data_IF_638261911172
#
_entry.id   IF_638261911172
#
_cell.length_a   1.000
_cell.length_b   1.000
_cell.length_c   1.000
_cell.angle_alpha   90.00
_cell.angle_beta   90.00
_cell.angle_gamma   90.00
#
_symmetry.space_group_name_H-M   'P 1'
#
loop_
_entity.id
_entity.type
_entity.pdbx_description
1 polymer ?
#
# COMPACT_ATOMS: atom_id res chain seq x y z
N UNK A 1 -26.84 -0.68 1.55
CA UNK A 1 -26.78 -1.11 -0.19
C UNK A 1 -26.31 -2.49 0.27
N UNK A 2 -25.26 -2.83 0.78
CA UNK A 2 -24.72 -4.11 1.26
C UNK A 2 -25.72 -5.99 1.39
N UNK A 3 -26.72 -5.69 2.00
CA UNK A 3 -27.47 -6.94 2.46
C UNK A 3 -28.44 -7.03 1.36
N UNK A 4 -28.45 -6.40 0.13
CA UNK A 4 -29.08 -7.21 -0.86
C UNK A 4 -28.59 -7.97 -1.68
N UNK A 5 -27.07 -7.57 -1.92
CA UNK A 5 -26.02 -8.03 -2.52
C UNK A 5 -25.37 -9.29 -1.78
N UNK A 6 -25.15 -9.11 -0.54
CA UNK A 6 -25.29 -10.52 -0.04
C UNK A 6 -25.97 -11.84 0.05
N UNK A 7 -27.53 -11.05 0.36
CA UNK A 7 -28.70 -12.22 0.29
C UNK A 7 -28.20 -12.63 -1.29
N UNK A 8 -28.44 -11.75 -2.55
CA UNK A 8 -28.27 -12.10 -3.74
C UNK A 8 -26.92 -13.01 -3.93
N UNK A 9 -25.80 -12.96 -3.26
CA UNK A 9 -24.61 -13.73 -3.28
C UNK A 9 -24.76 -15.01 -2.90
N UNK A 10 -25.25 -15.08 -1.54
CA UNK A 10 -25.14 -16.55 -0.90
C UNK A 10 -25.32 -17.98 -1.27
N UNK A 11 -26.55 -18.25 -2.16
CA UNK A 11 -26.77 -18.59 -2.61
C UNK A 11 -26.28 -19.52 -3.90
N UNK A 12 -25.20 -18.72 -4.68
CA UNK A 12 -24.54 -18.40 -5.89
C UNK A 12 -23.60 -18.68 -6.00
N UNK A 13 -22.82 -18.62 -4.47
CA UNK A 13 -21.76 -18.53 -4.30
C UNK A 13 -20.67 -19.62 -3.51
N UNK A 14 -19.76 -20.51 -3.21
CA UNK A 14 -19.09 -20.85 -1.95
C UNK A 14 -17.93 -19.55 -0.78
N UNK A 15 -17.63 -19.03 -1.21
CA UNK A 15 -16.60 -17.89 -1.09
C UNK A 15 -17.26 -16.53 -0.85
N UNK A 16 -17.63 -15.46 -0.04
CA UNK A 16 -17.73 -13.83 -0.14
C UNK A 16 -16.75 -13.13 0.61
N UNK A 17 -16.23 -12.46 -0.39
CA UNK A 17 -14.65 -11.30 0.31
C UNK A 17 -15.55 -10.33 -0.24
N UNK A 18 -15.21 -9.54 0.94
CA UNK A 18 -15.23 -7.98 0.69
C UNK A 18 -14.16 -7.13 0.79
N UNK A 19 -14.05 -6.55 -0.50
CA UNK A 19 -13.23 -5.62 -0.64
C UNK A 19 -13.55 -4.47 0.15
N UNK A 20 -13.15 -3.56 1.07
CA UNK A 20 -13.72 -2.62 1.81
C UNK A 20 -12.88 -1.49 1.98
N UNK A 21 -13.18 -0.08 0.82
CA UNK A 21 -12.79 1.08 1.34
C UNK A 21 -13.25 1.74 2.94
N UNK A 22 -12.95 0.68 3.53
CA UNK A 22 -13.46 1.65 5.25
C UNK A 22 -12.51 1.01 6.37
N UNK A 23 -12.77 2.02 6.93
CA UNK A 23 -11.74 1.84 8.39
C UNK A 23 -11.87 0.48 9.10
N UNK A 24 -10.44 -0.04 10.09
CA UNK A 24 -11.21 -1.39 10.86
C UNK A 24 -12.13 -1.49 11.63
N UNK A 25 -12.58 -0.56 12.16
CA UNK A 25 -13.24 -0.24 13.21
C UNK A 25 -14.80 -0.53 11.83
N UNK A 26 -15.15 0.19 11.19
CA UNK A 26 -16.45 0.07 10.29
C UNK A 26 -16.11 -1.39 9.98
N UNK A 27 -15.02 -2.19 9.49
CA UNK A 27 -14.74 -3.21 8.66
C UNK A 27 -15.57 -4.34 9.93
N UNK A 28 -14.92 -4.15 11.19
CA UNK A 28 -15.44 -5.04 12.38
C UNK A 28 -17.42 -4.99 12.70
N UNK A 29 -17.66 -4.02 12.32
CA UNK A 29 -19.23 -3.40 12.25
C UNK A 29 -19.91 -3.93 11.28
N UNK A 30 -19.10 -4.23 10.46
CA UNK A 30 -19.87 -4.98 8.60
C UNK A 30 -19.66 -6.44 9.06
N UNK A 31 -18.40 -6.90 10.14
CA UNK A 31 -18.38 -8.16 9.93
C UNK A 31 -19.41 -8.73 10.89
N UNK A 32 -19.72 -8.10 11.75
CA UNK A 32 -21.01 -8.21 12.79
C UNK A 32 -22.27 -8.50 11.98
N UNK A 33 -22.35 -7.42 11.00
CA UNK A 33 -23.78 -7.68 10.55
C UNK A 33 -24.09 -8.74 9.61
N UNK A 34 -23.18 -9.20 8.80
CA UNK A 34 -22.98 -9.86 7.72
C UNK A 34 -21.84 -10.96 8.16
N UNK A 35 -22.40 -12.28 8.67
CA UNK A 35 -22.15 -13.43 8.75
C UNK A 35 -21.40 -13.91 8.08
N UNK A 36 -21.83 -14.15 6.64
CA UNK A 36 -22.09 -14.50 5.39
C UNK A 36 -20.62 -14.07 4.68
N UNK A 37 -20.38 -12.89 4.78
CA UNK A 37 -19.20 -12.95 4.59
C UNK A 37 -17.82 -13.31 5.14
N UNK A 38 -16.76 -14.17 4.31
CA UNK A 38 -16.09 -15.26 4.39
C UNK A 38 -14.51 -14.55 4.95
N UNK A 39 -14.71 -13.52 4.23
CA UNK A 39 -13.03 -12.35 4.49
C UNK A 39 -13.60 -11.11 4.25
N UNK A 40 -13.09 -10.30 4.97
CA UNK A 40 -12.96 -8.62 4.64
C UNK A 40 -11.36 -8.38 4.46
N UNK A 41 -11.55 -7.57 2.81
CA UNK A 41 -9.70 -6.73 3.01
C UNK A 41 -10.23 -5.26 3.13
N UNK A 42 -9.83 -4.41 4.06
CA UNK A 42 -9.68 -3.54 4.24
C UNK A 42 -8.57 -2.74 3.87
N UNK A 43 -8.77 -1.24 3.17
CA UNK A 43 -7.62 -0.37 3.04
C UNK A 43 -7.83 0.92 3.13
N UNK A 44 -8.67 1.15 4.15
CA UNK A 44 -8.45 3.02 4.33
C UNK A 44 -7.59 2.80 5.85
N UNK A 45 -7.02 4.60 5.78
CA UNK A 45 -6.49 4.83 6.61
C UNK A 45 -5.69 3.90 7.69
N UNK A 46 -4.88 2.50 6.97
CA UNK A 46 -4.05 1.42 7.63
C UNK A 46 -2.56 1.34 6.79
N UNK A 47 -1.60 2.43 7.38
CA UNK A 47 -0.20 2.60 6.82
C UNK A 47 0.70 1.15 6.96
N UNK A 48 0.46 0.90 8.31
CA UNK A 48 0.83 -0.39 8.29
C UNK A 48 -0.12 -2.13 9.15
N UNK A 49 -0.28 -3.11 8.23
CA UNK A 49 -0.71 -4.02 9.24
C UNK A 49 -0.64 -4.04 10.32
N UNK A 50 -1.52 -4.66 11.38
CA UNK A 50 -0.96 -4.80 12.65
C UNK A 50 -0.75 -6.54 12.73
N UNK A 51 0.05 -6.83 14.08
CA UNK A 51 0.61 -8.35 14.26
C UNK A 51 -0.20 -9.29 14.32
N UNK A 52 -1.45 -9.09 14.40
CA UNK A 52 -2.46 -9.79 14.83
C UNK A 52 -3.89 -9.62 13.64
N UNK A 53 -4.12 -10.15 13.07
CA UNK A 53 -5.43 -10.86 12.16
C UNK A 53 -6.62 -10.40 13.14
N UNK A 54 -7.54 -9.47 12.77
CA UNK A 54 -8.92 -8.79 13.45
C UNK A 54 -10.04 -10.32 12.86
N UNK A 55 -10.50 -10.76 13.96
CA UNK A 55 -11.61 -11.89 13.48
C UNK A 55 -12.64 -11.76 14.53
N UNK A 56 -13.77 -11.31 13.61
CA UNK A 56 -15.38 -10.70 14.12
C UNK A 56 -16.20 -12.10 13.59
N UNK A 57 -16.65 -12.49 14.12
CA UNK A 57 -17.74 -14.12 13.98
C UNK A 57 -17.59 -14.65 13.20
N UNK A 58 -15.88 -15.48 12.95
CA UNK A 58 -15.08 -16.33 11.99
C UNK A 58 -15.04 -15.36 10.77
N UNK A 59 -14.93 -14.10 10.63
CA UNK A 59 -14.89 -13.39 9.81
C UNK A 59 -13.03 -12.71 9.94
N UNK A 60 -12.60 -13.37 9.63
CA UNK A 60 -11.06 -12.53 9.23
C UNK A 60 -11.30 -11.15 8.56
N UNK A 61 -10.34 -10.09 9.29
CA UNK A 61 -10.29 -8.66 8.96
C UNK A 61 -8.82 -8.47 8.31
N UNK A 62 -8.22 -8.04 7.28
CA UNK A 62 -7.20 -8.18 6.87
C UNK A 62 -6.94 -6.53 6.22
N UNK A 63 -5.54 -6.21 5.89
CA UNK A 63 -5.54 -5.35 5.38
C UNK A 63 -3.63 -5.36 5.10
N UNK A 64 -3.03 -5.41 4.12
CA UNK A 64 -1.78 -5.75 3.42
C UNK A 64 -1.23 -4.25 3.58
N UNK A 65 -1.98 -3.37 4.12
CA UNK A 65 -0.87 -1.89 4.39
C UNK A 65 -0.66 -0.92 3.37
N UNK A 66 0.10 0.16 3.00
CA UNK A 66 0.24 0.74 1.87
C UNK A 66 1.80 0.79 1.71
N UNK A 67 1.74 0.95 0.14
CA UNK A 67 3.42 0.73 -0.60
C UNK A 67 3.39 -0.52 -0.79
N UNK A 68 2.88 -1.02 -1.38
CA UNK A 68 3.15 -2.70 -1.58
C UNK A 68 4.20 -3.58 -0.72
N UNK A 69 4.47 -3.35 0.45
CA UNK A 69 5.17 -3.25 1.90
C UNK A 69 4.50 -5.24 2.18
N UNK A 70 3.74 -5.27 1.94
CA UNK A 70 3.13 -6.54 2.15
C UNK A 70 2.07 -7.32 1.72
N UNK A 71 1.96 -8.70 2.00
CA UNK A 71 1.20 -9.12 0.89
C UNK A 71 -0.26 -10.39 2.05
N UNK A 72 -1.36 -10.09 1.91
CA UNK A 72 -2.57 -10.88 2.04
C UNK A 72 -2.24 -11.48 1.98
N UNK A 73 -2.75 -12.98 2.67
CA UNK A 73 -3.03 -14.29 2.10
C UNK A 73 -3.69 -15.46 3.09
N UNK A 74 -4.86 -15.90 1.98
CA UNK A 74 -5.89 -16.37 2.95
C UNK A 74 -6.19 -17.75 2.40
N UNK A 75 -5.76 -18.71 2.71
CA UNK A 75 -6.00 -20.30 1.89
C UNK A 75 -7.29 -20.73 2.37
N UNK A 76 -8.26 -21.26 1.35
CA UNK A 76 -9.57 -21.85 1.82
C UNK A 76 -9.53 -23.15 0.74
N UNK A 77 -9.55 -24.80 1.57
CA UNK A 77 -10.08 -25.87 0.90
C UNK A 77 -11.78 -26.07 0.76
N UNK A 78 -12.05 -26.64 -0.25
CA UNK A 78 -12.79 -26.84 -0.62
C UNK A 78 -13.43 -28.76 -0.09
N UNK A 79 -14.18 -28.70 0.75
CA UNK A 79 -14.90 -29.90 0.98
C UNK A 79 -15.85 -30.45 0.17
N UNK A 80 -15.69 -31.78 -0.96
CA UNK A 80 -15.98 -32.10 -1.38
C UNK A 80 -17.20 -33.19 -1.23
N UNK A 81 -16.54 -33.57 -0.50
CA UNK A 81 -17.08 -35.28 0.60
C UNK A 81 -18.63 -34.86 0.66
N UNK A 82 -18.99 -33.42 0.87
CA UNK A 82 -20.46 -33.63 1.01
C UNK A 82 -21.55 -32.87 0.21
N UNK A 83 -22.71 -33.16 0.19
CA UNK A 83 -23.81 -32.97 -0.94
C UNK A 83 -23.42 -31.56 -1.30
N UNK A 84 -23.40 -30.26 -0.39
CA UNK A 84 -22.92 -28.99 -0.10
C UNK A 84 -21.42 -29.02 -0.24
N UNK A 85 -20.72 -28.58 -0.99
CA UNK A 85 -19.45 -28.00 -1.15
C UNK A 85 -19.34 -27.07 0.51
N UNK A 86 -18.48 -27.43 1.51
CA UNK A 86 -18.17 -26.26 2.05
C UNK A 86 -16.86 -25.76 2.14
N UNK A 87 -16.54 -24.54 2.52
CA UNK A 87 -15.51 -24.33 2.23
C UNK A 87 -14.73 -24.21 4.11
N UNK A 88 -13.73 -24.80 3.95
CA UNK A 88 -12.82 -24.54 5.15
C UNK A 88 -11.93 -23.68 5.39
N UNK A 89 -11.96 -23.05 6.31
CA UNK A 89 -10.43 -21.45 5.86
C UNK A 89 -9.63 -22.17 6.66
N UNK A 90 -8.10 -22.45 5.93
CA UNK A 90 -6.97 -22.83 6.05
C UNK A 90 -6.37 -22.12 6.95
N UNK A 91 -5.34 -21.09 6.42
CA UNK A 91 -5.03 -20.07 7.11
C UNK A 91 -5.07 -18.74 6.38
N UNK A 92 -4.55 -17.56 7.08
CA UNK A 92 -5.21 -16.07 7.11
C UNK A 92 -3.75 -15.57 7.31
N UNK A 93 -2.98 -14.60 6.61
CA UNK A 93 -1.96 -14.43 7.21
C UNK A 93 -1.26 -12.73 6.51
N UNK A 94 -0.33 -11.98 7.26
CA UNK A 94 0.01 -10.61 6.71
C UNK A 94 1.16 -10.59 6.28
N UNK A 95 2.18 -11.01 5.44
CA UNK A 95 3.22 -11.62 5.01
C UNK A 95 4.32 -10.12 4.66
N UNK A 96 4.93 -10.02 5.24
CA UNK A 96 6.09 -8.67 5.23
C UNK A 96 6.93 -9.14 3.32
N UNK A 97 6.91 -8.41 2.70
CA UNK A 97 7.59 -8.66 1.59
C UNK A 97 9.03 -7.72 1.99
N UNK A 98 10.20 -8.22 2.67
CA UNK A 98 10.98 -8.09 3.27
C UNK A 98 12.39 -8.41 2.18
N UNK A 99 13.82 -8.27 2.63
CA UNK A 99 14.88 -8.87 2.05
C UNK A 99 14.94 -10.42 2.02
N UNK A 100 14.13 -11.23 2.52
CA UNK A 100 13.31 -12.38 2.16
C UNK A 100 13.47 -12.64 0.82
N UNK A 101 13.01 -12.07 0.36
CA UNK A 101 12.07 -12.23 -1.14
C UNK A 101 13.44 -11.84 -2.18
N UNK A 102 13.86 -12.46 -3.13
CA UNK A 102 13.78 -11.92 -4.27
C UNK A 102 13.53 -11.44 -4.95
N UNK A 103 14.17 -9.90 -5.80
CA UNK A 103 13.39 -9.29 -6.71
C UNK A 103 13.16 -9.62 -8.08
N UNK A 104 11.65 -9.76 -8.42
CA UNK A 104 11.23 -9.97 -10.15
C UNK A 104 12.02 -9.54 -10.80
N UNK A 105 12.93 -10.56 -11.54
CA UNK A 105 13.62 -10.27 -12.74
C UNK A 105 13.14 -9.44 -13.93
N UNK A 106 11.98 -9.38 -13.92
CA UNK A 106 10.96 -8.93 -15.00
C UNK A 106 10.46 -7.53 -14.73
N UNK A 107 10.23 -7.18 -13.28
CA UNK A 107 10.39 -6.21 -12.90
C UNK A 107 10.91 -5.30 -12.51
N UNK A 108 12.55 -5.48 -12.38
CA UNK A 108 13.68 -4.69 -12.11
C UNK A 108 13.51 -4.13 -13.72
N UNK A 109 13.52 -5.32 -15.21
CA UNK A 109 13.76 -4.83 -16.34
C UNK A 109 12.82 -3.37 -16.43
N UNK A 110 11.11 -3.24 -16.39
CA UNK A 110 10.08 -2.71 -16.39
C UNK A 110 10.92 -1.63 -15.65
N UNK A 111 11.07 -1.81 -14.25
CA UNK A 111 11.60 -0.49 -13.50
C UNK A 111 12.77 0.66 -14.46
N UNK A 112 13.63 -0.16 -14.78
CA UNK A 112 14.20 0.60 -15.75
C UNK A 112 13.64 1.32 -16.78
N UNK A 113 12.95 0.15 -17.97
CA UNK A 113 12.09 1.00 -18.91
C UNK A 113 11.77 2.14 -18.43
N UNK A 114 10.44 2.38 -17.20
CA UNK A 114 10.06 3.15 -16.81
C UNK A 114 11.21 4.47 -16.49
N UNK A 115 12.01 4.23 -15.76
CA UNK A 115 13.38 5.08 -15.20
C UNK A 115 13.51 5.77 -16.85
N UNK A 116 14.13 5.30 -17.74
CA UNK A 116 14.32 5.53 -19.08
C UNK A 116 13.59 6.73 -19.78
N UNK A 117 12.07 6.03 -19.25
CA UNK A 117 10.89 7.29 -20.21
C UNK A 117 10.84 8.25 -19.27
N UNK A 118 11.26 8.41 -17.96
CA UNK A 118 10.97 9.47 -17.18
C UNK A 118 12.44 10.56 -17.86
N UNK A 119 13.50 10.09 -17.79
CA UNK A 119 14.74 10.80 -18.09
C UNK A 119 14.38 11.43 -19.87
N UNK A 120 13.98 10.23 -20.77
CA UNK A 120 13.45 11.29 -21.91
C UNK A 120 12.76 12.05 -22.05
N UNK A 121 11.62 12.01 -21.60
CA UNK A 121 10.88 12.96 -21.30
C UNK A 121 10.91 14.20 -20.33
N UNK A 122 12.34 14.29 -19.83
CA UNK A 122 12.18 15.44 -18.67
C UNK A 122 11.35 15.66 -17.46
N UNK A 123 10.64 14.77 -17.34
CA UNK A 123 8.90 15.41 -16.46
C UNK A 123 9.90 16.20 -15.16
N UNK A 124 10.32 16.18 -15.10
CA UNK A 124 11.16 16.54 -14.10
C UNK A 124 11.14 17.84 -13.96
N UNK A 125 11.63 18.72 -15.53
CA UNK A 125 11.99 19.87 -15.87
C UNK A 125 10.71 20.69 -16.45
N UNK A 126 9.86 19.51 -17.17
CA UNK A 126 8.44 20.05 -17.33
C UNK A 126 7.79 20.05 -16.55
N UNK A 127 7.57 19.90 -15.28
CA UNK A 127 7.16 20.34 -13.53
C UNK A 127 6.92 22.06 -13.82
N UNK A 128 5.91 22.44 -14.25
CA UNK A 128 6.12 24.01 -13.17
C UNK A 128 6.22 24.09 -12.23
N UNK A 129 7.37 24.50 -11.44
CA UNK A 129 7.35 24.98 -9.92
C UNK A 129 5.88 26.02 -9.92
N UNK A 130 5.11 25.63 -8.61
CA UNK A 130 4.15 26.25 -8.44
C UNK A 130 4.62 27.59 -8.04
N UNK A 131 4.02 28.74 -8.51
CA UNK A 131 4.81 29.93 -8.14
C UNK A 131 4.73 30.16 -6.36
N UNK A 132 5.38 30.68 -5.86
CA UNK A 132 4.96 31.02 -3.85
C UNK A 132 4.10 31.71 -3.90
N UNK A 133 3.35 31.87 -2.94
CA UNK A 133 2.52 32.95 -2.79
C UNK A 133 3.29 34.61 -2.38
N UNK A 134 2.85 35.53 -3.29
CA UNK A 134 3.63 36.79 -2.74
C UNK A 134 4.80 37.20 -3.49
N UNK A 135 5.20 36.79 -4.82
CA UNK A 135 5.89 36.69 -5.87
C UNK A 135 7.21 36.37 -5.18
N UNK A 136 7.28 35.30 -4.41
CA UNK A 136 8.85 35.27 -3.49
C UNK A 136 9.05 33.54 -4.86
N UNK A 137 10.72 33.78 -4.98
CA UNK A 137 11.65 32.64 -5.23
C UNK A 137 12.41 31.65 -4.35
N UNK A 138 12.79 30.78 -4.59
CA UNK A 138 13.38 29.98 -3.81
C UNK A 138 14.84 30.75 -4.65
N UNK A 139 16.47 30.97 -3.38
CA UNK A 139 17.08 31.48 -3.75
C UNK A 139 17.73 30.62 -3.66
N UNK A 140 18.08 29.35 -2.80
CA UNK A 140 18.87 28.61 -3.13
C UNK A 140 19.68 28.22 -1.75
N UNK A 141 20.37 26.81 -1.64
CA UNK A 141 21.08 26.78 -0.40
C UNK A 141 22.52 28.03 -0.27
N UNK A 142 23.08 28.13 -0.90
CA UNK A 142 23.89 28.94 -1.48
C UNK A 142 23.84 29.98 -0.56
N UNK A 143 22.55 30.61 -1.02
CA UNK A 143 21.91 32.26 -0.15
C UNK A 143 21.83 32.30 1.04
N UNK A 144 21.61 31.25 1.34
CA UNK A 144 21.39 31.09 3.12
C UNK A 144 23.31 30.79 3.58
N UNK A 145 23.98 30.08 2.96
CA UNK A 145 25.25 29.77 3.35
C UNK A 145 26.32 31.45 3.51
N UNK A 146 26.03 32.44 2.85
CA UNK A 146 26.46 33.76 3.01
C UNK A 146 26.35 34.34 4.19
N UNK A 147 25.16 34.32 4.87
CA UNK A 147 24.93 34.65 6.70
C UNK A 147 25.19 33.54 7.63
N UNK A 148 24.86 32.28 7.19
CA UNK A 148 24.98 31.14 8.13
C UNK A 148 25.91 30.57 7.48
N UNK A 149 27.43 30.54 7.42
CA UNK A 149 28.39 29.63 6.65
C UNK A 149 28.79 28.76 7.70
N UNK A 150 28.85 28.56 8.85
CA UNK A 150 28.78 27.22 10.04
C UNK A 150 27.59 26.30 9.52
N UNK A 151 26.32 26.53 9.50
CA UNK A 151 25.34 26.16 9.22
C UNK A 151 25.35 25.03 8.00
N UNK A 152 25.79 25.90 6.79
CA UNK A 152 25.88 25.60 5.65
C UNK A 152 26.97 24.72 5.15
N UNK A 153 28.42 25.24 5.59
CA UNK A 153 29.45 24.45 5.77
C UNK A 153 29.18 22.97 6.47
N UNK A 154 28.40 22.45 8.11
CA UNK A 154 27.80 21.12 8.30
C UNK A 154 27.19 20.76 7.33
N UNK A 155 26.34 21.16 6.80
CA UNK A 155 24.79 20.47 5.55
C UNK A 155 25.78 19.93 4.56
N UNK A 156 26.58 21.00 3.92
CA UNK A 156 27.41 20.64 2.88
C UNK A 156 27.89 19.46 3.04
N UNK A 157 28.68 19.39 4.08
CA UNK A 157 29.24 18.03 4.29
C UNK A 157 28.04 16.34 4.48
N UNK A 158 27.16 16.62 4.62
CA UNK A 158 25.99 15.46 4.83
C UNK A 158 25.31 14.94 3.61
N UNK A 159 24.83 13.83 3.83
CA UNK A 159 24.35 13.25 2.47
C UNK A 159 22.59 13.89 2.31
N UNK A 160 22.38 14.88 2.79
CA UNK A 160 21.53 15.63 2.64
C UNK A 160 21.67 16.65 1.68
N UNK A 161 22.88 17.15 1.44
CA UNK A 161 23.39 17.89 0.20
C UNK A 161 23.48 16.76 -1.04
N UNK A 162 23.85 15.68 -1.02
CA UNK A 162 23.78 15.03 -2.09
C UNK A 162 22.35 14.35 -2.62
N UNK A 163 21.28 14.50 -1.73
CA UNK A 163 20.25 13.31 -2.53
C UNK A 163 19.55 14.00 -3.37
N UNK A 164 19.77 15.19 -3.78
CA UNK A 164 19.44 15.34 -5.46
C UNK A 164 19.83 14.97 -6.46
N UNK A 165 21.64 14.65 -6.26
CA UNK A 165 22.54 13.98 -7.24
C UNK A 165 22.03 12.59 -7.31
N UNK A 166 21.67 11.76 -6.59
CA UNK A 166 21.31 10.35 -6.10
C UNK A 166 20.01 9.91 -6.72
N UNK A 167 19.34 10.94 -7.21
CA UNK A 167 18.07 11.22 -8.13
C UNK A 167 18.25 10.95 -9.54
N UNK A 168 19.45 11.97 -9.77
CA UNK A 168 19.94 12.23 -11.29
C UNK A 168 21.08 11.15 -11.74
N UNK A 169 21.81 10.72 -11.09
CA UNK A 169 22.96 9.97 -11.22
C UNK A 169 22.36 8.30 -10.75
N UNK A 170 20.99 7.92 -10.85
CA UNK A 170 21.07 6.56 -10.48
C UNK A 170 20.60 5.29 -11.80
#
# INVERSE_FOLDING_TARGET
>A
ALKPLVKQLRDKVNLIVLLSHASREESVEIAKCFPEIELIITGHNIDEPKDSITCVNNTPIISPGMGGKYIGVARYSVNNKTVHKSLERKSVEVIPLDNAYQDSKEMIVLLKEYQQILLDEDLARKITQAPLSNGLAYVGSFACGMCHKTIYDHWYKTTHNAAYRTLVSG
#
